data_IF_370383412257
#
_entry.id   IF_370383412257
#
_cell.length_a   1.000
_cell.length_b   1.000
_cell.length_c   1.000
_cell.angle_alpha   90.00
_cell.angle_beta   90.00
_cell.angle_gamma   90.00
#
_symmetry.space_group_name_H-M   'P 1'
#
loop_
_entity.id
_entity.type
_entity.pdbx_description
1 polymer ?
#
# COMPACT_ATOMS: atom_id res chain seq x y z
N UNK A 1 -9.66 3.57 -7.65
CA UNK A 1 -7.92 3.73 -8.00
C UNK A 1 -7.39 4.53 -6.25
N UNK A 2 -6.45 3.80 -5.61
CA UNK A 2 -6.18 3.89 -4.46
C UNK A 2 -4.87 4.30 -4.38
N UNK A 3 -4.46 5.51 -3.63
CA UNK A 3 -2.61 6.06 -3.84
C UNK A 3 -2.62 6.15 -2.26
N UNK A 4 -1.27 5.18 -1.68
CA UNK A 4 -0.88 5.08 -0.28
C UNK A 4 0.04 6.20 -0.25
N UNK A 5 0.64 7.12 0.62
CA UNK A 5 2.09 7.59 0.09
C UNK A 5 2.14 7.69 1.87
N UNK A 6 3.48 7.11 2.11
CA UNK A 6 3.46 6.78 3.74
C UNK A 6 4.90 7.60 4.05
N UNK A 7 5.35 7.67 5.82
CA UNK A 7 6.85 8.18 5.83
C UNK A 7 6.82 6.86 7.21
N UNK A 8 5.80 6.00 6.96
CA UNK A 8 5.97 4.92 8.59
C UNK A 8 5.01 3.93 8.79
N UNK A 9 4.84 3.20 9.77
CA UNK A 9 3.82 2.83 10.08
C UNK A 9 2.40 2.77 10.54
N UNK A 10 1.28 2.55 9.60
CA UNK A 10 0.30 2.03 10.63
C UNK A 10 -0.04 2.08 11.83
N UNK A 11 -0.96 2.55 12.33
CA UNK A 11 -0.92 2.32 14.13
C UNK A 11 -2.40 1.51 14.45
N UNK A 12 -3.43 1.93 13.74
CA UNK A 12 -4.45 1.59 13.74
C UNK A 12 -4.98 0.05 12.77
N UNK A 13 -6.39 -0.20 12.78
CA UNK A 13 -7.09 -1.47 12.25
C UNK A 13 -6.72 -1.35 10.80
N UNK A 14 -5.61 -1.48 9.79
CA UNK A 14 -5.24 -1.07 9.01
C UNK A 14 -5.16 -2.43 8.14
N UNK A 15 -4.58 -3.62 9.44
CA UNK A 15 -4.99 -5.20 8.43
C UNK A 15 -6.54 -5.54 7.58
N UNK A 16 -7.67 -4.83 8.55
CA UNK A 16 -8.55 -5.12 7.61
C UNK A 16 -9.05 -4.31 6.57
N UNK A 17 -8.66 -3.09 6.29
CA UNK A 17 -8.30 -2.47 4.69
C UNK A 17 -7.64 -3.02 3.45
N UNK A 18 -6.14 -3.45 4.19
CA UNK A 18 -5.61 -4.03 3.54
C UNK A 18 -5.77 -4.98 2.79
N UNK A 19 -6.55 -5.98 3.48
CA UNK A 19 -7.41 -7.32 3.05
C UNK A 19 -8.04 -7.33 2.17
N UNK A 20 -9.02 -6.06 2.19
CA UNK A 20 -10.25 -5.71 1.45
C UNK A 20 -9.85 -5.17 -0.04
N UNK A 21 -8.39 -4.06 0.55
CA UNK A 21 -8.13 -3.73 -1.16
C UNK A 21 -7.59 -4.75 -2.08
N UNK A 22 -6.58 -5.39 -1.00
CA UNK A 22 -5.97 -6.97 -1.39
C UNK A 22 -6.96 -7.85 -2.70
N UNK A 23 -8.53 -7.69 -1.74
CA UNK A 23 -9.19 -8.59 -2.40
C UNK A 23 -10.13 -8.35 -4.02
N UNK A 24 -10.32 -6.16 -3.51
CA UNK A 24 -10.75 -5.97 -4.47
C UNK A 24 -9.43 -6.00 -5.70
N UNK A 25 -8.14 -5.51 -5.67
CA UNK A 25 -7.44 -5.32 -6.52
C UNK A 25 -7.20 -6.96 -7.29
N UNK A 26 -7.09 -7.91 -7.03
CA UNK A 26 -7.29 -9.52 -7.00
C UNK A 26 -8.27 -9.44 -8.02
N UNK A 27 -9.52 -9.15 -7.60
CA UNK A 27 -11.37 -8.92 -8.80
C UNK A 27 -10.77 -8.39 -10.10
N UNK A 28 -9.83 -6.91 -9.78
CA UNK A 28 -9.60 -6.05 -11.00
C UNK A 28 -10.27 -4.82 -10.68
N UNK A 29 -11.07 -4.80 -9.72
CA UNK A 29 -11.92 -3.71 -9.25
C UNK A 29 -11.06 -2.52 -8.50
N UNK A 30 -10.15 -2.70 -8.03
CA UNK A 30 -9.19 -1.64 -7.54
C UNK A 30 -7.58 -1.35 -7.56
N UNK A 31 -7.45 -0.50 -8.81
CA UNK A 31 -6.06 -0.05 -8.99
C UNK A 31 -5.27 0.60 -7.21
N UNK A 32 -4.35 -0.71 -6.88
CA UNK A 32 -3.67 0.30 -5.71
C UNK A 32 -1.72 0.60 -5.52
N UNK A 33 -1.27 1.83 -5.54
CA UNK A 33 -0.25 2.26 -5.79
C UNK A 33 0.15 2.84 -4.15
N UNK A 34 0.54 2.36 -3.95
CA UNK A 34 1.79 2.31 -2.54
C UNK A 34 2.96 2.98 -2.73
N UNK A 35 3.05 3.93 -2.02
CA UNK A 35 4.57 4.33 -2.04
C UNK A 35 5.17 4.87 -0.72
N UNK A 36 6.38 4.10 -0.61
CA UNK A 36 7.23 4.85 0.26
C UNK A 36 8.04 6.19 -0.06
N UNK A 37 7.59 7.12 0.76
CA UNK A 37 8.29 8.69 0.37
C UNK A 37 9.33 8.85 1.77
N UNK A 38 9.58 8.33 2.86
CA UNK A 38 10.45 7.83 4.30
C UNK A 38 10.38 6.96 5.01
N UNK A 39 11.04 5.30 4.42
CA UNK A 39 11.21 4.58 5.63
C UNK A 39 9.86 3.79 5.95
N UNK A 40 8.80 4.19 4.99
CA UNK A 40 7.46 3.15 5.55
C UNK A 40 8.07 2.11 5.39
N UNK A 41 7.42 0.99 6.47
CA UNK A 41 7.31 -0.48 6.39
C UNK A 41 6.99 -1.32 5.22
N UNK A 42 7.72 -1.16 3.95
CA UNK A 42 6.98 -1.61 2.67
C UNK A 42 6.58 -2.75 2.80
N UNK A 43 6.88 -3.72 3.56
CA UNK A 43 5.88 -5.00 3.94
C UNK A 43 4.33 -4.70 4.50
N UNK A 44 4.32 -3.57 5.17
CA UNK A 44 2.99 -3.21 5.32
C UNK A 44 2.34 -2.82 4.41
N UNK A 45 3.16 -1.83 3.67
CA UNK A 45 2.57 -0.95 2.40
C UNK A 45 2.23 -1.87 1.49
N UNK A 46 2.71 -2.96 0.96
CA UNK A 46 3.07 -4.30 0.19
C UNK A 46 1.38 -5.00 0.20
N UNK A 47 0.90 -5.22 1.43
CA UNK A 47 -0.79 -5.40 1.76
C UNK A 47 -2.00 -4.95 1.28
N UNK A 48 -1.42 -3.71 0.73
CA UNK A 48 -2.72 -2.64 0.28
C UNK A 48 -2.70 -3.14 -1.38
N UNK A 49 -1.51 -3.56 -2.09
CA UNK A 49 -1.65 -4.03 -3.48
C UNK A 49 -1.66 -5.68 -3.68
N UNK A 50 -1.71 -5.70 -4.83
CA UNK A 50 -1.76 -7.32 -5.23
C UNK A 50 -0.18 -7.19 -6.21
N UNK A 51 0.30 -6.13 -6.38
CA UNK A 51 1.58 -5.88 -7.40
C UNK A 51 2.92 -5.18 -6.12
N UNK A 52 4.06 -5.56 -6.56
CA UNK A 52 5.14 -4.71 -5.86
C UNK A 52 5.12 -3.28 -5.63
N UNK A 53 5.12 -2.89 -4.17
CA UNK A 53 5.22 -1.19 -4.27
C UNK A 53 6.28 -0.92 -4.85
N UNK A 54 5.98 0.88 -5.34
CA UNK A 54 6.91 1.19 -5.52
C UNK A 54 7.68 2.18 -4.69
N UNK A 55 9.12 2.37 -4.40
CA UNK A 55 9.56 3.52 -3.55
C UNK A 55 9.75 4.77 -4.68
N UNK A 56 9.85 5.83 -3.79
CA UNK A 56 10.07 7.18 -4.70
C UNK A 56 11.39 7.60 -4.13
N UNK A 57 12.29 7.59 -5.03
CA UNK A 57 13.40 8.14 -4.07
C UNK A 57 13.78 9.70 -5.02
N UNK A 58 13.90 11.15 -4.19
CA UNK A 58 13.93 12.33 -4.82
C UNK A 58 15.68 12.53 -4.68
N UNK A 59 16.49 12.52 -6.41
CA UNK A 59 17.45 12.66 -6.29
C UNK A 59 18.03 14.19 -5.85
#
# INVERSE_FOLDING_TARGET
MLIIISDGMPTDDWQMLASQAQELSRRRKLASLPIDVNQADINVLGRFSSHSTARLTLG
#
